data_IF_302032303439
#
_entry.id   IF_302032303439
#
_cell.length_a   1.000
_cell.length_b   1.000
_cell.length_c   1.000
_cell.angle_alpha   90.00
_cell.angle_beta   90.00
_cell.angle_gamma   90.00
#
_symmetry.space_group_name_H-M   'P 1'
#
loop_
_entity.id
_entity.type
_entity.pdbx_description
1 polymer ?
#
# COMPACT_ATOMS: atom_id res chain seq x y z
N UNK A 1 27.32 -34.81 52.16
CA UNK A 1 27.24 -34.86 50.62
C UNK A 1 26.72 -33.39 50.74
N UNK A 2 27.38 -32.55 50.53
CA UNK A 2 26.40 -31.37 50.18
C UNK A 2 26.10 -30.95 48.96
N UNK A 3 24.92 -31.02 48.26
CA UNK A 3 25.03 -30.84 46.69
C UNK A 3 24.56 -29.26 46.89
N UNK A 4 25.45 -28.77 45.92
CA UNK A 4 25.18 -27.22 46.03
C UNK A 4 24.44 -27.00 44.70
N UNK A 5 22.82 -26.30 44.45
CA UNK A 5 22.19 -25.95 43.16
C UNK A 5 23.25 -24.61 42.74
N UNK A 6 23.43 -24.72 41.28
CA UNK A 6 24.05 -23.52 40.75
C UNK A 6 22.47 -23.16 40.07
N UNK A 7 21.94 -21.77 40.94
CA UNK A 7 20.60 -21.04 40.15
C UNK A 7 21.49 -20.58 38.62
N UNK A 8 21.31 -20.55 37.96
CA UNK A 8 21.71 -19.61 36.54
C UNK A 8 20.56 -18.66 36.55
N UNK A 9 20.48 -17.52 37.03
CA UNK A 9 20.20 -16.60 36.82
C UNK A 9 20.36 -16.23 35.13
N UNK A 10 19.04 -16.49 34.54
CA UNK A 10 18.53 -15.37 33.33
C UNK A 10 18.76 -13.92 33.32
N UNK A 11 20.02 -13.46 33.07
CA UNK A 11 20.32 -12.02 33.14
C UNK A 11 19.18 -11.85 32.22
N UNK A 12 18.16 -11.52 32.37
CA UNK A 12 16.97 -10.68 31.04
C UNK A 12 17.37 -9.40 31.56
N UNK A 13 18.57 -8.99 30.30
CA UNK A 13 18.47 -7.30 30.12
C UNK A 13 17.72 -6.90 29.52
N UNK A 14 16.59 -6.02 30.09
CA UNK A 14 15.76 -4.84 30.15
C UNK A 14 16.14 -4.37 28.38
N UNK A 15 14.91 -4.62 27.59
CA UNK A 15 15.06 -4.24 26.12
C UNK A 15 15.43 -2.27 26.43
N UNK A 16 16.54 -1.69 25.82
CA UNK A 16 16.08 -0.52 25.62
C UNK A 16 15.99 -0.09 24.91
N UNK A 17 14.18 -0.14 25.56
CA UNK A 17 13.00 1.07 24.67
C UNK A 17 13.99 2.32 24.16
N UNK A 18 14.24 2.24 23.01
CA UNK A 18 14.70 3.41 22.24
C UNK A 18 13.51 4.06 22.12
N UNK A 19 13.53 5.70 22.87
CA UNK A 19 12.47 6.81 22.99
C UNK A 19 12.32 7.15 21.37
N UNK A 20 11.16 6.87 21.03
CA UNK A 20 10.83 7.65 19.51
C UNK A 20 11.56 9.03 19.75
N UNK A 21 11.81 9.33 18.20
CA UNK A 21 11.97 10.62 18.02
C UNK A 21 11.00 11.89 18.38
N UNK A 22 11.27 13.34 18.96
CA UNK A 22 10.19 13.69 19.29
C UNK A 22 9.80 14.29 18.18
N UNK A 23 10.43 14.57 16.95
CA UNK A 23 9.56 14.72 16.06
C UNK A 23 8.67 13.40 15.29
N UNK A 24 7.79 13.70 14.85
CA UNK A 24 6.93 12.42 14.05
C UNK A 24 7.13 12.25 12.72
N UNK A 25 6.88 11.39 12.33
CA UNK A 25 6.64 11.53 10.60
C UNK A 25 6.04 12.38 10.17
N UNK A 26 4.49 12.51 10.17
CA UNK A 26 3.49 13.11 10.04
C UNK A 26 4.36 14.79 10.23
N UNK A 27 4.56 14.93 11.52
CA UNK A 27 5.19 16.25 11.77
C UNK A 27 6.85 16.80 10.93
N UNK A 28 6.79 15.94 10.04
CA UNK A 28 8.37 16.13 9.67
C UNK A 28 7.68 16.24 7.86
N UNK A 29 7.09 15.41 7.83
CA UNK A 29 6.35 15.89 6.24
C UNK A 29 5.63 17.39 5.70
N UNK A 30 5.82 17.89 5.20
CA UNK A 30 5.76 19.17 5.38
C UNK A 30 5.03 19.44 3.74
N UNK A 31 4.98 18.58 2.91
CA UNK A 31 4.42 18.75 1.61
C UNK A 31 4.00 17.25 0.85
N UNK A 32 3.56 16.25 1.60
CA UNK A 32 2.78 15.15 1.19
C UNK A 32 2.04 14.34 2.50
N UNK A 33 1.52 13.39 2.38
CA UNK A 33 0.85 12.80 3.74
C UNK A 33 1.85 11.66 3.68
N UNK A 34 1.87 10.98 5.26
CA UNK A 34 3.15 9.55 5.30
C UNK A 34 1.59 9.18 6.15
N UNK A 35 1.04 7.85 5.96
CA UNK A 35 0.27 6.84 5.82
C UNK A 35 0.75 5.48 6.00
N UNK A 36 -0.22 4.79 6.37
CA UNK A 36 -0.02 3.49 7.38
C UNK A 36 -1.04 2.44 6.76
N UNK A 37 -0.44 1.24 5.70
CA UNK A 37 -2.15 -0.03 5.88
C UNK A 37 -2.03 -0.85 7.04
N UNK A 38 -3.41 -1.17 7.29
CA UNK A 38 -3.91 -1.32 8.69
C UNK A 38 -4.97 -1.96 8.33
N UNK A 39 -4.77 -2.73 9.73
CA UNK A 39 -6.78 -3.83 9.61
C UNK A 39 -7.42 -4.04 10.92
N UNK A 40 -8.65 -4.02 10.72
CA UNK A 40 -9.59 -3.69 11.98
C UNK A 40 -8.69 -4.62 13.24
N UNK A 41 -8.26 -5.99 13.23
CA UNK A 41 -8.21 -6.05 14.91
C UNK A 41 -6.56 -5.44 15.37
N UNK A 42 -6.13 -4.68 14.25
CA UNK A 42 -5.08 -3.75 14.51
C UNK A 42 -5.60 -3.04 15.34
N UNK A 43 -6.60 -2.28 14.99
CA UNK A 43 -7.18 -1.44 15.95
C UNK A 43 -7.45 -0.78 16.77
N UNK A 44 -8.11 -2.56 17.21
CA UNK A 44 -8.20 -3.16 18.47
C UNK A 44 -7.08 -2.62 19.84
N UNK A 45 -5.99 -1.97 19.16
CA UNK A 45 -4.60 -2.75 20.57
C UNK A 45 -3.90 -1.24 20.66
N UNK A 46 -4.20 -0.65 21.89
CA UNK A 46 -4.01 0.52 22.46
C UNK A 46 -2.30 0.63 21.64
N UNK A 47 -1.36 0.11 21.93
CA UNK A 47 -0.13 0.44 21.15
C UNK A 47 0.18 0.87 19.76
N UNK A 48 -0.82 -0.11 19.11
CA UNK A 48 -1.13 0.05 17.80
C UNK A 48 -1.83 1.58 17.34
N UNK A 49 -2.45 1.60 17.94
CA UNK A 49 -3.50 3.09 17.55
C UNK A 49 -2.61 4.45 18.06
N UNK A 50 -1.65 4.13 18.92
CA UNK A 50 -0.86 5.15 19.59
C UNK A 50 -0.08 5.52 18.88
N UNK A 51 0.72 4.69 18.54
CA UNK A 51 1.55 5.20 17.29
C UNK A 51 0.87 5.38 15.72
N UNK A 52 -0.20 5.13 15.52
CA UNK A 52 -1.14 5.22 14.10
C UNK A 52 -1.23 6.88 14.29
N UNK A 53 -1.78 7.14 15.46
CA UNK A 53 -2.34 8.51 15.68
C UNK A 53 -0.80 9.80 15.69
N UNK A 54 -0.11 9.09 16.05
CA UNK A 54 1.14 9.89 16.35
C UNK A 54 1.79 10.63 14.94
N UNK A 55 2.02 8.93 13.90
CA UNK A 55 3.19 8.85 12.98
C UNK A 55 2.63 9.38 11.79
N UNK A 56 1.25 9.16 11.49
CA UNK A 56 0.77 8.79 10.13
C UNK A 56 -0.60 9.63 10.13
N UNK A 57 -1.07 10.35 8.83
CA UNK A 57 -1.44 11.29 8.59
C UNK A 57 -2.91 10.58 7.76
N UNK A 58 -2.62 9.15 7.22
CA UNK A 58 -3.73 8.84 6.20
C UNK A 58 -3.49 7.17 6.49
N UNK A 59 -4.42 6.55 6.40
CA UNK A 59 -4.80 4.85 6.66
C UNK A 59 -4.89 4.39 5.01
N UNK A 60 -4.39 3.30 4.86
CA UNK A 60 -5.14 2.56 3.82
C UNK A 60 -5.69 1.16 4.12
N UNK A 61 -6.68 0.94 4.36
CA UNK A 61 -7.75 -0.96 4.54
C UNK A 61 -6.49 -1.85 4.09
N UNK A 62 -6.02 -2.72 4.47
CA UNK A 62 -5.23 -3.81 3.76
C UNK A 62 -6.17 -4.66 3.37
N UNK A 63 -6.97 -5.20 4.04
CA UNK A 63 -8.10 -6.13 3.23
C UNK A 63 -9.47 -5.95 3.47
N UNK A 64 -9.94 -4.64 3.77
CA UNK A 64 -11.30 -4.44 4.70
C UNK A 64 -12.16 -4.26 3.91
N UNK A 65 -11.64 -3.25 2.55
CA UNK A 65 -12.38 -2.62 1.31
C UNK A 65 -12.23 -3.46 -0.09
N UNK A 66 -11.60 -4.23 0.20
CA UNK A 66 -11.30 -5.43 -1.03
C UNK A 66 -12.96 -6.04 -1.50
N UNK A 67 -13.00 -6.25 -2.72
CA UNK A 67 -14.65 -6.68 -3.53
C UNK A 67 -14.78 -7.94 -2.78
N UNK A 68 -13.80 -8.85 -2.83
CA UNK A 68 -14.44 -10.24 -2.04
C UNK A 68 -14.49 -10.30 -0.03
N UNK A 69 -14.06 -9.16 0.55
CA UNK A 69 -15.08 -8.52 1.96
C UNK A 69 -16.08 -8.30 1.81
N UNK A 70 -15.93 -7.34 0.82
CA UNK A 70 -17.24 -6.73 0.99
C UNK A 70 -18.67 -6.93 -0.02
N UNK A 71 -18.15 -7.82 -0.73
CA UNK A 71 -19.34 -8.37 -1.85
C UNK A 71 -19.07 -10.08 -1.56
N UNK A 72 -18.76 -10.77 -0.70
CA UNK A 72 -18.45 -12.15 -0.75
C UNK A 72 -19.75 -12.92 -1.53
N UNK A 73 -21.14 -12.34 -1.05
CA UNK A 73 -22.58 -12.98 -1.82
C UNK A 73 -22.37 -11.93 -2.72
N UNK A 74 -23.08 -12.62 -3.84
CA UNK A 74 -23.87 -11.75 -4.73
C UNK A 74 -25.21 -10.99 -4.21
N UNK A 75 -24.64 -9.62 -4.02
CA UNK A 75 -26.22 -9.10 -4.25
C UNK A 75 -26.20 -8.34 -2.57
N UNK A 76 -24.84 -8.99 -1.57
CA UNK A 76 -25.04 -8.82 0.00
C UNK A 76 -23.66 -8.03 0.29
N UNK A 77 -23.85 -6.97 0.58
CA UNK A 77 -22.80 -6.04 0.58
C UNK A 77 -22.56 -5.97 2.29
N UNK A 78 -21.50 -6.45 2.82
CA UNK A 78 -20.99 -6.45 4.33
C UNK A 78 -20.35 -5.40 4.37
N UNK A 79 -20.76 -4.14 5.12
CA UNK A 79 -19.92 -3.36 5.26
C UNK A 79 -19.08 -3.10 6.94
N UNK A 80 -19.22 -3.98 7.20
CA UNK A 80 -19.08 -3.73 9.17
C UNK A 80 -17.44 -3.29 9.15
N UNK A 81 -16.49 -4.32 8.60
CA UNK A 81 -15.21 -4.16 8.94
C UNK A 81 -14.62 -2.88 7.63
N UNK A 82 -15.15 -2.96 6.77
CA UNK A 82 -14.63 -1.08 6.43
C UNK A 82 -15.12 -0.12 6.90
N UNK A 83 -16.74 0.05 7.37
CA UNK A 83 -16.61 1.39 8.55
C UNK A 83 -16.14 1.19 9.55
N UNK A 84 -15.89 0.38 10.76
CA UNK A 84 -14.81 0.34 11.23
C UNK A 84 -13.44 1.26 11.06
N UNK A 85 -12.78 0.66 9.89
CA UNK A 85 -11.93 1.47 9.37
C UNK A 85 -12.13 3.06 9.00
N UNK A 86 -12.76 3.52 8.17
CA UNK A 86 -13.38 4.92 7.95
C UNK A 86 -13.95 5.24 9.55
N UNK A 87 -14.60 4.89 9.93
CA UNK A 87 -14.99 5.74 11.22
C UNK A 87 -14.22 5.79 11.87
N UNK A 88 -12.98 5.26 12.54
CA UNK A 88 -11.99 5.40 13.43
C UNK A 88 -10.80 5.98 12.82
N UNK A 89 -10.46 6.20 11.00
CA UNK A 89 -9.79 7.12 10.66
C UNK A 89 -11.01 8.62 11.05
N UNK A 90 -12.03 8.78 10.44
CA UNK A 90 -12.70 10.08 10.35
C UNK A 90 -12.88 10.49 12.04
N UNK A 91 -12.82 9.38 12.99
CA UNK A 91 -13.06 10.00 14.32
C UNK A 91 -11.44 10.64 14.66
N UNK A 92 -10.42 10.34 14.09
CA UNK A 92 -8.80 10.31 14.91
C UNK A 92 -8.60 11.74 13.55
N UNK A 93 -9.31 12.16 12.79
CA UNK A 93 -9.16 13.20 12.09
C UNK A 93 -8.21 12.57 10.66
N UNK A 94 -7.88 11.76 10.22
CA UNK A 94 -7.08 10.84 9.85
C UNK A 94 -7.36 10.67 8.01
N UNK A 95 -6.99 11.03 7.20
CA UNK A 95 -7.52 10.90 5.42
C UNK A 95 -7.32 9.19 5.48
N UNK A 96 -8.30 8.70 4.41
CA UNK A 96 -8.82 7.12 4.19
C UNK A 96 -8.09 7.03 2.64
N UNK A 97 -7.61 6.29 2.00
CA UNK A 97 -7.29 5.85 0.92
C UNK A 97 -8.14 4.56 0.76
N UNK A 98 -8.84 4.22 -0.22
CA UNK A 98 -9.63 3.31 -0.44
C UNK A 98 -9.02 2.43 -1.12
N UNK A 99 -8.75 1.00 -0.64
CA UNK A 99 -8.25 -0.28 -1.75
C UNK A 99 -8.46 -1.45 -1.20
N UNK A 100 -8.57 -2.02 -2.83
CA UNK A 100 -9.18 -1.66 -4.19
C UNK A 100 -10.58 -1.84 -4.76
N UNK A 101 -10.80 -0.67 -5.38
CA UNK A 101 -11.94 -1.43 -5.93
C UNK A 101 -11.93 -2.54 -7.01
N UNK A 102 -11.15 -2.60 -7.88
CA UNK A 102 -10.55 -3.63 -9.31
C UNK A 102 -9.82 -4.16 -8.85
N UNK A 103 -9.76 -5.53 -8.21
CA UNK A 103 -8.71 -6.30 -7.97
C UNK A 103 -8.87 -8.00 -8.15
N UNK A 104 -7.87 -8.45 -8.95
CA UNK A 104 -8.03 -10.04 -9.85
C UNK A 104 -7.71 -10.91 -8.72
N UNK A 105 -6.66 -10.25 -7.62
CA UNK A 105 -7.08 -11.55 -6.31
C UNK A 105 -7.97 -11.80 -5.52
N UNK A 106 -8.49 -10.45 -5.28
CA UNK A 106 -9.76 -10.09 -4.83
C UNK A 106 -10.78 -10.34 -4.94
N UNK A 107 -11.52 -10.87 -6.71
CA UNK A 107 -12.31 -10.96 -7.05
C UNK A 107 -12.87 -12.32 -6.41
N UNK A 108 -14.90 -11.86 -6.23
CA UNK A 108 -15.18 -12.92 -5.27
C UNK A 108 -16.06 -14.30 -6.27
N UNK A 109 -15.57 -15.53 -5.90
CA UNK A 109 -16.02 -16.55 -6.47
C UNK A 109 -17.06 -16.34 -7.53
N UNK A 110 -18.23 -15.78 -6.70
CA UNK A 110 -19.64 -15.78 -7.94
C UNK A 110 -19.54 -14.78 -8.94
N UNK A 111 -18.41 -14.39 -9.21
CA UNK A 111 -18.11 -12.94 -10.13
C UNK A 111 -17.28 -13.54 -10.75
N UNK A 112 -15.78 -14.23 -10.49
CA UNK A 112 -15.47 -14.95 -11.21
C UNK A 112 -15.87 -16.18 -12.19
N UNK A 113 -17.11 -16.98 -11.32
CA UNK A 113 -17.76 -18.16 -11.99
C UNK A 113 -19.11 -17.24 -12.80
N UNK A 114 -19.33 -16.10 -13.15
CA UNK A 114 -20.20 -15.73 -13.77
C UNK A 114 -21.31 -15.96 -15.27
N UNK A 115 -22.53 -16.42 -14.73
CA UNK A 115 -23.07 -17.50 -15.71
C UNK A 115 -24.37 -16.19 -16.59
N UNK A 116 -24.31 -14.82 -16.21
CA UNK A 116 -25.05 -14.13 -17.11
C UNK A 116 -24.28 -13.29 -18.59
N UNK A 117 -24.72 -12.92 -19.20
CA UNK A 117 -23.98 -12.13 -20.15
C UNK A 117 -22.98 -10.69 -19.69
N UNK A 118 -22.23 -10.66 -20.66
CA UNK A 118 -20.87 -9.85 -20.53
C UNK A 118 -21.67 -8.12 -20.30
N UNK A 119 -22.76 -8.10 -20.43
CA UNK A 119 -23.60 -6.66 -20.31
C UNK A 119 -24.05 -6.65 -18.89
N UNK A 120 -24.46 -8.08 -18.53
CA UNK A 120 -24.82 -8.02 -17.01
C UNK A 120 -23.49 -8.32 -15.80
N UNK A 121 -22.57 -8.74 -16.73
CA UNK A 121 -21.30 -8.85 -15.44
C UNK A 121 -20.86 -7.53 -15.53
N UNK A 122 -20.72 -6.54 -16.28
CA UNK A 122 -20.47 -4.62 -16.58
C UNK A 122 -21.04 -4.39 -15.32
N UNK A 123 -22.44 -4.57 -15.31
CA UNK A 123 -23.27 -3.90 -14.53
C UNK A 123 -23.64 -4.76 -13.46
N UNK A 124 -23.08 -5.67 -12.78
CA UNK A 124 -22.79 -5.75 -11.55
C UNK A 124 -21.10 -5.67 -11.15
N UNK A 125 -20.46 -5.64 -12.29
CA UNK A 125 -18.99 -4.12 -11.46
C UNK A 125 -19.57 -2.84 -11.10
N UNK A 126 -20.27 -1.96 -12.12
CA UNK A 126 -20.45 -1.02 -11.97
C UNK A 126 -21.00 -0.65 -11.08
N UNK A 127 -22.58 -1.55 -10.40
CA UNK A 127 -22.83 -1.04 -9.40
C UNK A 127 -22.50 -1.52 -7.82
N UNK A 128 -21.28 -2.72 -8.15
CA UNK A 128 -20.61 -2.83 -6.59
C UNK A 128 -19.81 -1.47 -6.73
N UNK A 129 -18.84 -0.92 -7.92
CA UNK A 129 -18.18 0.73 -7.78
C UNK A 129 -18.65 1.56 -7.24
N UNK A 130 -20.29 2.11 -7.92
CA UNK A 130 -21.00 2.83 -7.51
C UNK A 130 -21.64 2.83 -5.90
N UNK A 131 -21.71 1.61 -5.41
CA UNK A 131 -22.01 1.73 -3.74
C UNK A 131 -21.20 1.46 -3.15
N UNK A 132 -20.13 1.37 -3.04
CA UNK A 132 -18.65 1.14 -2.27
C UNK A 132 -18.22 3.31 -2.57
N UNK A 133 -17.81 3.16 -3.26
CA UNK A 133 -17.49 4.93 -3.82
C UNK A 133 -18.70 5.96 -2.81
N UNK A 134 -20.08 5.67 -2.87
CA UNK A 134 -21.10 6.47 -2.92
C UNK A 134 -21.36 6.52 -1.34
N UNK A 135 -21.27 5.32 -0.28
CA UNK A 135 -20.96 4.56 0.85
C UNK A 135 -19.87 5.49 1.62
N UNK A 136 -18.63 5.93 1.03
CA UNK A 136 -17.68 6.53 1.29
C UNK A 136 -17.35 7.99 1.03
N UNK A 137 -18.54 8.53 0.11
CA UNK A 137 -18.12 9.42 -0.31
C UNK A 137 -17.85 10.93 0.54
N UNK A 138 -17.48 11.69 0.85
CA UNK A 138 -16.86 12.91 1.58
C UNK A 138 -16.18 12.29 3.08
N UNK A 139 -15.70 10.70 2.97
CA UNK A 139 -14.51 9.96 3.67
C UNK A 139 -13.51 9.63 3.40
N UNK A 140 -13.58 8.94 2.30
CA UNK A 140 -12.62 8.76 1.65
C UNK A 140 -12.08 9.36 0.60
N UNK A 141 -10.77 9.86 0.61
CA UNK A 141 -10.40 10.97 0.06
C UNK A 141 -9.84 10.57 -1.60
N UNK A 142 -9.50 9.36 -2.02
CA UNK A 142 -8.68 8.89 -3.18
C UNK A 142 -9.05 7.28 -3.07
N UNK A 143 -8.83 6.87 -4.31
CA UNK A 143 -9.18 5.12 -4.41
C UNK A 143 -8.16 4.95 -5.50
N UNK A 144 -7.81 3.31 -5.03
CA UNK A 144 -6.85 2.56 -5.84
C UNK A 144 -7.95 2.08 -6.69
N UNK A 145 -8.72 2.11 -7.75
CA UNK A 145 -9.85 1.98 -8.93
C UNK A 145 -9.14 0.82 -9.65
N UNK A 146 -8.38 0.74 -10.19
CA UNK A 146 -7.82 -0.84 -10.95
C UNK A 146 -6.55 -1.17 -9.90
N UNK A 147 -6.11 -2.13 -9.15
CA UNK A 147 -4.69 -2.59 -9.04
C UNK A 147 -4.21 -3.74 -9.53
N UNK A 148 -3.03 -3.88 -10.22
CA UNK A 148 -2.55 -4.68 -10.89
C UNK A 148 -2.93 -5.09 -12.49
N UNK A 149 -3.65 -4.11 -13.19
CA UNK A 149 -4.57 -4.80 -14.61
C UNK A 149 -3.34 -4.98 -15.34
N UNK A 150 -1.70 -4.78 -15.48
CA UNK A 150 -1.22 -5.01 -16.29
C UNK A 150 -0.29 -6.56 -15.91
N UNK A 151 0.21 -6.91 -16.96
CA UNK A 151 1.29 -8.50 -15.96
C UNK A 151 2.24 -8.35 -15.92
N UNK A 152 2.91 -8.83 -15.51
CA UNK A 152 4.95 -8.49 -15.51
C UNK A 152 5.51 -9.39 -17.12
N UNK A 153 4.82 -10.15 -17.61
CA UNK A 153 5.32 -11.07 -18.28
C UNK A 153 4.56 -9.91 -19.53
N UNK A 154 5.66 -9.53 -20.65
CA UNK A 154 5.49 -9.27 -22.10
C UNK A 154 5.31 -7.66 -22.09
N UNK A 155 4.42 -6.94 -20.50
CA UNK A 155 3.91 -5.85 -20.80
C UNK A 155 2.95 -5.89 -21.29
N UNK A 156 2.43 -6.82 -21.29
CA UNK A 156 0.41 -6.82 -21.69
C UNK A 156 -0.74 -6.88 -20.68
N UNK A 157 -1.81 -5.96 -21.20
CA UNK A 157 -2.89 -6.39 -19.71
C UNK A 157 -2.91 -7.72 -19.26
N UNK A 158 -3.11 -7.47 -17.97
CA UNK A 158 -3.41 -8.87 -17.17
C UNK A 158 -4.36 -9.52 -17.94
N UNK A 159 -4.82 -11.21 -18.04
CA UNK A 159 -5.99 -11.58 -18.65
C UNK A 159 -6.82 -12.32 -17.72
N UNK A 160 -7.09 -10.92 -16.65
CA UNK A 160 -8.57 -11.48 -15.73
C UNK A 160 -9.94 -11.48 -16.52
N UNK A 161 -11.00 -11.84 -15.45
CA UNK A 161 -12.19 -11.83 -15.44
C UNK A 161 -13.08 -10.59 -16.28
N UNK A 162 -12.80 -9.37 -15.59
CA UNK A 162 -12.49 -8.26 -15.84
C UNK A 162 -12.45 -7.57 -17.59
N UNK A 163 -11.21 -8.52 -17.57
CA UNK A 163 -10.96 -8.37 -18.74
C UNK A 163 -11.56 -8.97 -20.00
N UNK A 164 -11.73 -10.33 -19.65
CA UNK A 164 -12.36 -11.01 -20.30
C UNK A 164 -13.56 -10.87 -20.92
N UNK A 165 -14.46 -9.85 -19.89
CA UNK A 165 -16.07 -10.06 -19.99
C UNK A 165 -16.30 -8.56 -20.12
N UNK A 166 -15.41 -7.61 -19.97
CA UNK A 166 -15.56 -5.97 -20.01
C UNK A 166 -14.93 -5.64 -21.46
N UNK A 167 -13.85 -6.66 -21.74
CA UNK A 167 -12.95 -6.19 -23.23
C UNK A 167 -11.53 -5.42 -22.07
N UNK A 168 -11.02 -4.84 -23.35
CA UNK A 168 -9.54 -4.32 -23.01
C UNK A 168 -9.93 -2.43 -22.45
N UNK A 169 -10.73 -2.29 -22.39
CA UNK A 169 -11.39 -0.76 -21.97
C UNK A 169 -11.87 -1.15 -20.50
N UNK A 170 -12.18 -2.39 -19.76
CA UNK A 170 -12.36 -2.31 -18.50
C UNK A 170 -12.35 -1.74 -17.23
N UNK A 171 -10.82 -0.85 -17.51
CA UNK A 171 -10.25 -0.15 -16.53
C UNK A 171 -10.50 1.36 -17.15
N UNK A 172 -11.10 1.33 -18.32
CA UNK A 172 -11.20 2.81 -18.59
C UNK A 172 -12.91 3.18 -17.85
N UNK A 173 -14.02 1.85 -18.03
CA UNK A 173 -15.21 1.72 -17.81
C UNK A 173 -14.81 1.92 -16.03
N UNK A 174 -14.12 1.34 -15.21
CA UNK A 174 -14.07 1.05 -14.20
C UNK A 174 -13.75 2.10 -13.28
N UNK A 175 -13.03 3.31 -14.10
CA UNK A 175 -12.58 4.72 -13.85
C UNK A 175 -14.06 5.61 -13.63
N UNK A 176 -14.43 5.87 -15.14
CA UNK A 176 -15.54 5.96 -14.95
C UNK A 176 -16.90 5.95 -13.96
N UNK A 177 -16.81 4.77 -13.63
CA UNK A 177 -18.27 4.15 -12.72
C UNK A 177 -17.34 5.12 -11.44
N UNK A 178 -16.61 4.63 -10.91
CA UNK A 178 -15.91 5.48 -9.55
C UNK A 178 -16.18 6.98 -9.79
N UNK A 179 -15.80 7.68 -10.73
CA UNK A 179 -15.81 9.35 -10.69
C UNK A 179 -17.26 9.60 -11.02
N UNK A 180 -18.45 8.72 -11.24
CA UNK A 180 -19.67 9.17 -11.12
C UNK A 180 -20.14 9.07 -10.49
N UNK A 181 -19.83 8.14 -8.86
CA UNK A 181 -20.26 7.85 -7.33
C UNK A 181 -19.50 8.83 -6.81
N UNK A 182 -18.47 9.56 -7.19
CA UNK A 182 -17.37 10.99 -6.45
C UNK A 182 -16.80 11.80 -7.51
N UNK A 183 -16.96 12.20 -7.74
CA UNK A 183 -16.09 13.15 -8.71
C UNK A 183 -15.53 13.91 -7.92
N UNK A 184 -15.31 14.18 -6.50
CA UNK A 184 -14.27 15.09 -5.65
C UNK A 184 -13.49 13.99 -5.44
N UNK A 185 -13.37 12.93 -5.24
CA UNK A 185 -12.47 12.12 -4.99
C UNK A 185 -11.14 12.07 -5.98
N UNK A 186 -10.27 11.20 -5.63
CA UNK A 186 -8.75 11.34 -6.57
C UNK A 186 -8.57 9.39 -7.01
N UNK A 187 -8.59 9.50 -8.10
CA UNK A 187 -8.41 7.78 -8.53
C UNK A 187 -7.38 7.64 -9.33
N UNK A 188 -6.94 6.63 -8.45
CA UNK A 188 -5.42 6.01 -9.33
C UNK A 188 -5.60 4.56 -9.53
N UNK A 189 -4.41 4.07 -10.66
CA UNK A 189 -4.20 3.24 -10.71
C UNK A 189 -2.99 2.82 -10.37
N UNK A 190 -2.97 1.59 -9.69
CA UNK A 190 -1.94 0.85 -8.75
C UNK A 190 -1.08 -0.26 -9.04
N UNK A 191 0.01 -0.32 -9.26
CA UNK A 191 0.73 -1.89 -9.58
C UNK A 191 2.19 -2.20 -8.86
N UNK A 192 2.61 -3.23 -8.65
CA UNK A 192 4.11 -3.44 -8.04
C UNK A 192 4.84 -3.52 -9.26
N UNK A 193 5.90 -3.73 -8.94
CA UNK A 193 7.78 -3.76 -10.10
C UNK A 193 7.76 -2.48 -10.99
N UNK A 194 6.60 -1.40 -10.60
CA UNK A 194 7.32 -0.55 -11.99
C UNK A 194 8.40 0.68 -12.00
N UNK A 195 8.87 0.34 -10.87
CA UNK A 195 9.95 0.78 -10.01
C UNK A 195 11.50 -0.19 -11.24
N UNK A 196 11.07 -1.18 -11.60
CA UNK A 196 11.95 -2.14 -11.68
C UNK A 196 11.90 -2.86 -13.33
N UNK A 197 10.42 -2.97 -13.84
CA UNK A 197 9.96 -3.96 -14.41
C UNK A 197 10.04 -2.78 -15.84
N UNK A 198 10.71 -2.51 -16.87
CA UNK A 198 10.64 -1.62 -17.70
C UNK A 198 9.71 -2.04 -18.75
N UNK A 199 9.36 -3.05 -18.72
CA UNK A 199 8.01 -3.79 -19.98
C UNK A 199 6.63 -3.59 -19.26
N UNK A 200 6.59 -3.58 -17.78
CA UNK A 200 5.28 -3.26 -17.38
C UNK A 200 5.27 -1.89 -17.21
N UNK A 201 6.31 -1.28 -17.01
CA UNK A 201 6.36 0.25 -16.68
C UNK A 201 6.08 0.78 -18.16
N UNK A 202 6.49 0.49 -19.09
CA UNK A 202 6.02 1.07 -20.50
C UNK A 202 4.61 0.88 -21.09
N UNK A 203 4.49 -0.23 -20.46
CA UNK A 203 2.84 -0.19 -20.90
C UNK A 203 1.59 0.61 -19.93
N UNK A 204 1.87 0.61 -18.72
CA UNK A 204 1.14 1.14 -17.66
C UNK A 204 0.99 2.72 -18.09
N UNK A 205 2.54 3.63 -18.61
CA UNK A 205 2.50 4.62 -19.17
C UNK A 205 1.62 4.64 -20.51
N UNK A 206 1.86 3.86 -21.39
CA UNK A 206 1.19 3.80 -22.66
C UNK A 206 -0.28 3.94 -22.43
N UNK A 207 -0.68 3.10 -21.59
CA UNK A 207 -2.29 3.40 -21.03
C UNK A 207 -2.86 4.54 -20.45
N UNK A 208 -1.85 4.89 -19.86
CA UNK A 208 -1.90 6.70 -18.89
C UNK A 208 -1.81 7.55 -19.96
N UNK A 209 -1.38 7.29 -21.03
CA UNK A 209 -1.58 8.45 -22.32
C UNK A 209 -2.18 8.36 -23.33
N UNK A 210 -2.77 7.05 -23.28
CA UNK A 210 -4.28 7.07 -23.91
C UNK A 210 -5.29 7.38 -23.14
N UNK A 211 -5.45 7.25 -21.95
CA UNK A 211 -6.30 7.94 -20.98
C UNK A 211 -6.41 8.73 -21.07
N UNK A 212 -5.22 9.77 -20.85
CA UNK A 212 -5.62 11.33 -21.17
C UNK A 212 -5.85 12.33 -21.72
N UNK A 213 -5.52 11.42 -23.34
CA UNK A 213 -6.71 11.76 -24.56
C UNK A 213 -7.76 11.30 -25.01
N UNK A 214 -7.85 10.48 -24.12
CA UNK A 214 -9.77 10.07 -24.07
C UNK A 214 -10.08 11.10 -22.71
N UNK A 215 -9.72 11.61 -21.91
CA UNK A 215 -10.19 12.69 -21.18
C UNK A 215 -10.60 11.28 -19.63
N UNK A 216 -10.18 10.37 -19.88
CA UNK A 216 -10.42 9.20 -18.53
C UNK A 216 -10.15 9.99 -17.36
N UNK A 217 -11.02 10.01 -15.87
CA UNK A 217 -10.80 10.43 -15.10
C UNK A 217 -9.94 10.26 -13.94
N UNK A 218 -9.00 9.84 -14.55
CA UNK A 218 -7.30 9.43 -13.52
C UNK A 218 -6.82 10.40 -12.84
N UNK A 219 -6.36 10.39 -11.90
CA UNK A 219 -5.33 11.74 -10.91
C UNK A 219 -4.29 11.06 -10.54
N UNK A 220 -4.11 10.27 -10.57
CA UNK A 220 -2.68 9.65 -10.23
C UNK A 220 -2.40 7.62 -10.14
N UNK A 221 -1.10 7.75 -10.06
CA UNK A 221 -0.37 6.14 -10.43
C UNK A 221 0.08 6.38 -9.08
N UNK A 222 0.12 4.93 -8.71
CA UNK A 222 0.26 4.34 -7.11
C UNK A 222 1.29 3.45 -7.85
N UNK A 223 2.84 3.44 -6.96
CA UNK A 223 3.79 2.68 -7.09
C UNK A 223 3.73 1.84 -6.03
N UNK A 224 3.44 0.45 -5.66
CA UNK A 224 3.68 -0.42 -4.26
C UNK A 224 4.87 -0.30 -3.67
N UNK A 225 5.53 -0.04 -4.39
CA UNK A 225 7.07 0.26 -3.86
C UNK A 225 7.80 -1.32 -2.93
N UNK A 226 6.96 -2.60 -2.86
CA UNK A 226 7.52 -3.76 -2.43
C UNK A 226 9.37 -4.22 -3.21
N UNK A 227 9.77 -3.31 -2.34
CA UNK A 227 11.27 -3.34 -2.70
C UNK A 227 12.44 -4.03 -1.76
N UNK A 228 13.60 -4.10 -2.47
CA UNK A 228 14.73 -4.81 -1.16
C UNK A 228 15.61 -3.92 -0.79
N UNK A 229 16.31 -3.66 -0.12
CA UNK A 229 17.76 -2.72 0.43
C UNK A 229 18.46 -3.11 -0.95
N UNK A 230 18.18 -3.81 -1.76
CA UNK A 230 19.62 -4.25 -3.20
C UNK A 230 18.84 -3.47 -4.28
N UNK A 231 17.48 -3.11 -4.31
CA UNK A 231 16.85 -2.40 -5.29
C UNK A 231 17.64 -1.09 -5.72
N UNK A 232 17.97 -0.98 -7.33
CA UNK A 232 19.14 -0.33 -7.56
C UNK A 232 18.22 1.81 -7.10
N UNK A 233 19.04 2.36 -7.07
CA UNK A 233 18.74 4.07 -7.13
C UNK A 233 18.09 4.72 -8.54
N UNK A 234 18.94 4.42 -8.90
CA UNK A 234 18.76 4.81 -10.44
C UNK A 234 17.63 4.54 -11.27
N UNK A 235 17.25 3.13 -11.04
CA UNK A 235 16.01 2.61 -11.22
C UNK A 235 14.30 2.86 -10.70
N UNK A 236 14.85 3.30 -9.77
CA UNK A 236 13.54 4.06 -8.74
C UNK A 236 13.20 5.60 -9.26
N UNK A 237 14.75 6.04 -9.47
CA UNK A 237 14.55 7.71 -9.68
C UNK A 237 14.31 8.07 -11.23
N UNK A 238 14.44 6.89 -11.84
CA UNK A 238 14.46 6.68 -13.57
C UNK A 238 12.42 6.44 -13.62
N UNK A 239 12.14 5.52 -12.62
CA UNK A 239 10.53 5.22 -12.77
C UNK A 239 9.97 6.30 -11.95
N UNK A 240 9.90 7.06 -11.23
CA UNK A 240 9.87 8.35 -10.85
C UNK A 240 9.77 9.33 -11.24
N UNK A 241 10.93 9.97 -12.18
CA UNK A 241 10.58 10.92 -13.15
C UNK A 241 9.88 10.63 -13.69
N UNK A 242 9.61 9.56 -14.56
CA UNK A 242 8.53 9.09 -15.72
C UNK A 242 7.25 9.41 -15.21
N UNK A 243 7.06 8.83 -14.06
CA UNK A 243 5.55 9.40 -12.99
C UNK A 243 5.36 10.54 -13.33
N UNK A 244 6.56 11.57 -12.69
CA UNK A 244 6.22 12.81 -12.62
C UNK A 244 6.10 13.64 -14.11
N UNK A 245 7.02 13.25 -15.04
CA UNK A 245 6.73 13.61 -16.74
C UNK A 245 5.50 13.50 -16.94
N UNK A 246 4.69 12.23 -16.51
CA UNK A 246 3.29 12.26 -17.08
C UNK A 246 2.34 13.54 -16.68
N UNK A 247 2.59 14.03 -15.78
CA UNK A 247 1.46 14.66 -15.08
C UNK A 247 0.70 14.72 -13.83
N UNK A 248 0.50 13.43 -13.89
CA UNK A 248 -0.41 12.63 -12.65
C UNK A 248 0.13 13.07 -11.35
N UNK A 249 -0.73 13.02 -10.24
CA UNK A 249 0.11 12.46 -8.68
C UNK A 249 0.38 11.47 -8.84
N UNK A 250 1.96 11.25 -8.13
CA UNK A 250 2.34 10.07 -7.80
C UNK A 250 2.26 9.69 -6.23
N UNK A 251 1.89 7.97 -5.65
CA UNK A 251 1.87 7.73 -4.53
C UNK A 251 2.96 6.25 -4.32
N UNK A 252 3.67 6.03 -3.63
CA UNK A 252 4.38 5.40 -2.96
C UNK A 252 3.41 4.50 -1.63
N UNK A 253 2.73 3.91 -2.60
CA UNK A 253 1.26 3.20 -2.21
C UNK A 253 1.49 2.09 -0.96
N UNK A 254 2.22 1.27 -0.86
CA UNK A 254 3.02 0.20 -0.30
C UNK A 254 4.00 -0.39 0.19
N UNK A 255 4.65 0.94 0.84
CA UNK A 255 6.22 0.92 0.50
C UNK A 255 6.43 -0.23 1.96
N UNK A 256 7.19 -1.33 1.71
CA UNK A 256 8.26 -2.24 2.42
C UNK A 256 9.59 -2.07 1.64
N UNK A 257 10.32 -2.43 2.69
CA UNK A 257 12.37 -2.69 1.84
C UNK A 257 12.44 -4.33 2.88
N UNK A 258 12.19 -4.99 2.00
CA UNK A 258 13.17 -6.17 2.34
C UNK A 258 14.39 -5.97 2.62
N UNK A 259 15.17 -6.48 3.90
CA UNK A 259 16.15 -6.61 4.57
C UNK A 259 16.86 -7.84 4.93
N UNK A 260 16.00 -8.68 3.79
CA UNK A 260 16.77 -10.32 3.81
C UNK A 260 16.08 -10.78 2.50
N UNK A 261 15.91 -10.51 1.32
CA UNK A 261 15.89 -10.79 0.09
C UNK A 261 16.61 -12.29 -0.35
N UNK A 262 17.01 -12.47 0.29
CA UNK A 262 18.61 -13.40 -0.30
C UNK A 262 17.91 -14.66 0.93
N UNK A 263 17.46 -14.70 1.96
CA UNK A 263 17.86 -15.43 2.72
C UNK A 263 18.48 -16.11 3.68
N UNK A 264 19.60 -15.29 3.31
CA UNK A 264 21.36 -15.07 3.75
C UNK A 264 21.55 -15.46 5.25
N UNK A 265 20.32 -14.68 5.98
CA UNK A 265 20.91 -14.27 7.14
C UNK A 265 19.47 -14.99 8.39
N UNK A 266 19.78 -15.30 9.37
CA UNK A 266 18.97 -15.92 10.68
C UNK A 266 18.24 -14.89 11.68
N UNK A 267 19.49 -13.42 11.64
CA UNK A 267 19.15 -12.93 12.86
C UNK A 267 19.52 -11.22 12.31
N UNK A 268 18.33 -10.41 12.65
CA UNK A 268 18.78 -8.92 11.61
C UNK A 268 20.36 -8.61 12.44
N UNK A 269 21.17 -8.37 11.15
CA UNK A 269 22.37 -8.11 11.96
C UNK A 269 22.36 -6.34 11.63
N UNK A 270 23.60 -5.68 12.43
CA UNK A 270 24.04 -4.18 12.86
C UNK A 270 23.81 -3.85 11.07
N UNK A 271 24.84 -4.34 9.96
CA UNK A 271 25.27 -4.11 8.76
C UNK A 271 23.57 -4.38 8.05
N UNK A 272 22.57 -5.22 8.04
CA UNK A 272 21.51 -4.91 7.67
C UNK A 272 20.48 -4.08 7.80
N UNK A 273 20.77 -3.88 8.95
CA UNK A 273 20.33 -2.80 9.99
C UNK A 273 20.50 -1.53 9.64
N UNK A 274 21.57 -1.16 9.03
CA UNK A 274 22.09 0.05 8.54
C UNK A 274 21.87 0.08 6.98
N UNK A 275 21.78 -0.69 5.80
CA UNK A 275 21.81 -1.34 4.71
C UNK A 275 20.32 -0.68 4.16
N UNK A 276 19.08 -0.78 5.60
CA UNK A 276 17.67 -1.02 5.01
C UNK A 276 17.31 0.27 5.15
N UNK A 277 18.11 1.15 6.24
CA UNK A 277 18.05 2.64 6.99
C UNK A 277 18.35 3.61 5.92
N UNK A 278 19.78 3.50 5.30
CA UNK A 278 19.94 3.53 4.15
C UNK A 278 19.10 3.69 2.51
N UNK A 279 17.98 2.98 2.11
CA UNK A 279 17.26 2.55 1.41
C UNK A 279 15.94 3.16 2.05
N UNK A 280 15.43 2.99 2.70
CA UNK A 280 14.48 4.22 3.25
C UNK A 280 14.67 5.50 3.31
N UNK A 281 16.01 5.89 3.50
CA UNK A 281 16.19 7.39 3.45
C UNK A 281 16.29 7.97 2.33
N UNK A 282 16.86 6.76 1.25
CA UNK A 282 17.36 7.37 -0.50
C UNK A 282 16.16 7.47 -1.00
N UNK A 283 14.96 6.38 -0.57
CA UNK A 283 13.10 6.41 -1.25
C UNK A 283 12.60 7.75 -0.87
N UNK A 284 12.68 7.91 0.17
CA UNK A 284 12.12 8.95 0.63
C UNK A 284 12.64 10.62 0.19
N UNK A 285 14.02 10.80 -0.18
CA UNK A 285 14.63 11.55 -0.27
C UNK A 285 14.20 11.58 -1.94
N UNK A 286 14.10 10.52 -2.77
CA UNK A 286 14.21 10.17 -4.52
C UNK A 286 12.20 11.16 -4.17
N UNK A 287 11.31 10.78 -3.42
CA UNK A 287 10.03 10.92 -2.94
C UNK A 287 9.88 12.54 -2.98
N UNK A 288 10.81 12.75 -1.82
CA UNK A 288 10.17 14.21 -1.24
C UNK A 288 11.47 15.43 -2.53
N UNK A 289 11.73 14.81 -3.25
CA UNK A 289 12.76 15.84 -4.57
C UNK A 289 11.86 16.22 -5.37
N UNK A 290 10.56 15.35 -5.59
CA UNK A 290 9.62 15.86 -6.84
C UNK A 290 8.85 16.70 -6.71
N UNK A 291 8.13 17.19 -7.47
CA UNK A 291 7.42 18.63 -7.99
C UNK A 291 6.36 18.56 -6.79
N UNK A 292 6.16 19.63 -6.25
CA UNK A 292 4.66 19.43 -5.34
C UNK A 292 3.27 19.03 -5.85
N UNK A 293 3.31 19.63 -6.89
CA UNK A 293 2.24 19.11 -7.60
C UNK A 293 1.81 18.02 -8.36
N UNK A 294 3.04 17.22 -7.94
CA UNK A 294 2.98 15.89 -8.67
C UNK A 294 3.26 14.75 -7.29
N UNK A 295 3.43 15.21 -5.94
CA UNK A 295 3.00 14.40 -4.25
C UNK A 295 1.89 14.33 -3.87
N UNK A 296 1.50 12.92 -3.54
CA UNK A 296 0.02 12.40 -3.03
C UNK A 296 0.51 12.13 -1.37
N UNK A 297 1.16 10.93 -1.71
CA UNK A 297 2.09 10.63 -0.70
C UNK A 297 2.77 9.36 -0.59
N UNK A 298 3.31 8.77 0.76
CA UNK A 298 4.17 7.58 0.89
C UNK A 298 3.47 6.93 2.20
N UNK A 299 2.64 5.79 1.78
CA UNK A 299 1.84 4.71 2.78
C UNK A 299 3.15 3.67 2.95
N UNK A 300 3.54 3.30 4.15
CA UNK A 300 3.98 1.79 4.70
C UNK A 300 2.93 1.16 4.60
N UNK A 301 3.70 -0.28 4.17
CA UNK A 301 2.54 -1.42 3.99
C UNK A 301 2.92 -2.66 5.32
N UNK A 302 2.53 -2.26 6.70
CA UNK A 302 2.34 -2.46 8.04
C UNK A 302 3.07 -1.46 8.40
N UNK A 303 2.62 -1.57 10.19
CA UNK A 303 3.81 -0.74 11.49
C UNK A 303 4.74 -1.77 11.55
N UNK A 304 4.66 -3.18 11.93
CA UNK A 304 5.83 -3.49 12.73
C UNK A 304 6.07 -4.59 11.77
N UNK A 305 7.46 -5.85 11.98
CA UNK A 305 8.02 -6.48 11.00
C UNK A 305 7.01 -8.02 11.18
N UNK A 306 6.73 -8.28 12.44
CA UNK A 306 5.82 -9.56 12.50
C UNK A 306 4.62 -9.67 12.01
N UNK A 307 3.90 -8.62 12.08
CA UNK A 307 2.88 -8.27 10.94
C UNK A 307 2.42 -8.26 9.03
N UNK A 308 4.08 -8.29 8.78
CA UNK A 308 4.24 -8.04 6.83
C UNK A 308 3.77 -9.22 6.43
N UNK A 309 3.02 -9.28 5.38
CA UNK A 309 2.48 -10.23 4.51
C UNK A 309 3.37 -10.90 4.23
N UNK A 310 4.92 -10.09 3.69
CA UNK A 310 5.78 -10.78 3.38
C UNK A 310 7.08 -11.67 3.72
N UNK A 311 6.27 -11.73 4.91
CA UNK A 311 6.95 -13.08 6.14
C UNK A 311 6.29 -14.80 4.87
N UNK A 312 4.82 -14.24 4.78
CA UNK A 312 3.81 -15.59 4.63
C UNK A 312 4.46 -15.71 2.74
N UNK A 313 4.02 -14.75 2.09
CA UNK A 313 4.28 -14.56 0.87
C UNK A 313 6.01 -15.15 0.22
N UNK A 314 6.81 -14.88 1.05
CA UNK A 314 8.01 -15.40 0.34
C UNK A 314 8.21 -16.11 1.37
N UNK A 315 7.68 -17.38 1.95
CA UNK A 315 7.90 -18.12 3.28
C UNK A 315 9.47 -17.58 3.63
N UNK A 316 9.52 -16.86 4.27
CA UNK A 316 10.98 -16.24 4.93
C UNK A 316 10.24 -15.34 6.56
N UNK A 317 10.14 -16.15 7.90
CA UNK A 317 10.33 -15.44 8.88
C UNK A 317 11.26 -14.47 9.31
N UNK A 318 12.43 -14.60 8.99
CA UNK A 318 13.59 -14.05 9.06
C UNK A 318 13.53 -12.83 7.92
N UNK A 319 12.35 -12.04 7.49
CA UNK A 319 12.26 -10.94 7.47
C UNK A 319 12.33 -9.90 8.03
N UNK A 320 12.90 -8.51 8.27
CA UNK A 320 12.82 -7.09 8.25
C UNK A 320 12.38 -6.00 7.56
N UNK A 321 10.76 -6.17 7.09
CA UNK A 321 10.99 -4.76 5.71
C UNK A 321 10.20 -3.69 6.81
N UNK A 322 9.69 -3.72 7.73
CA UNK A 322 8.90 -2.44 8.11
C UNK A 322 9.70 -1.32 9.15
N UNK A 323 8.79 -0.44 9.74
CA UNK A 323 9.70 0.57 10.37
C UNK A 323 10.02 0.33 11.99
N UNK A 324 8.99 -0.57 12.94
CA UNK A 324 8.99 -1.19 13.77
C UNK A 324 9.33 -2.81 13.63
N UNK A 325 9.81 -3.03 14.70
CA UNK A 325 9.69 -4.08 15.15
C UNK A 325 9.10 -4.93 16.28
N UNK A 326 9.10 -6.43 16.25
CA UNK A 326 7.67 -6.76 16.87
C UNK A 326 7.47 -6.47 18.32
N UNK A 327 8.31 -5.70 19.04
CA UNK A 327 7.74 -4.85 20.45
C UNK A 327 7.26 -3.53 20.37
N UNK A 328 7.00 -3.26 18.49
CA UNK A 328 6.72 -1.69 18.82
C UNK A 328 8.05 -0.46 18.98
N UNK A 329 9.01 -1.06 19.28
CA UNK A 329 10.40 -0.09 18.54
C UNK A 329 10.94 0.20 17.58
N UNK A 330 11.04 1.62 17.40
CA UNK A 330 11.80 2.17 16.16
C UNK A 330 12.99 1.39 15.91
N UNK A 331 12.96 1.07 14.58
CA UNK A 331 14.10 0.62 13.71
C UNK A 331 14.57 1.87 13.51
N UNK A 332 16.15 1.25 12.76
CA UNK A 332 16.93 2.18 11.77
C UNK A 332 16.42 2.57 10.95
N UNK A 333 15.71 1.82 10.34
CA UNK A 333 14.39 1.91 8.97
C UNK A 333 13.72 3.58 9.57
N UNK A 334 13.32 3.36 10.54
CA UNK A 334 12.22 4.46 10.77
C UNK A 334 13.40 5.82 10.86
N UNK A 335 14.49 5.95 11.33
CA UNK A 335 15.52 6.69 11.07
C UNK A 335 16.04 7.34 10.04
N UNK A 336 16.07 6.26 8.87
CA UNK A 336 16.05 6.67 7.57
C UNK A 336 14.68 6.77 6.76
N UNK A 337 13.49 6.71 7.43
CA UNK A 337 12.62 7.40 6.53
C UNK A 337 12.22 8.86 7.21
N UNK A 338 12.50 8.88 8.25
CA UNK A 338 12.92 10.25 8.96
C UNK A 338 13.95 11.17 8.12
N UNK A 339 14.95 10.56 8.04
CA UNK A 339 16.14 11.67 7.60
C UNK A 339 15.57 11.69 6.36
N UNK A 340 14.76 11.07 5.24
CA UNK A 340 14.95 10.85 4.19
C UNK A 340 13.48 12.64 3.80
N UNK A 341 12.59 13.02 4.77
CA UNK A 341 12.16 13.82 5.09
C UNK A 341 12.95 15.11 5.13
N UNK A 342 13.60 15.26 5.65
CA UNK A 342 14.80 16.76 5.93
C UNK A 342 15.01 17.34 4.84
#
# INVERSE_FOLDING_TARGET
MILMGCSVKDDITPDIITPLPTKSLKSASTSFSVGLSTSTPKLDLLSYTQIIEREFESITAEYQMKMNVILLVKGTYNWSKADQIVNYAVSKGLKVHGHALVWHESTPDWLLNYQGTDAQFEQEVKDYITAVVSRYKGKVTSWDVVNEGVSDSAGSLRNTVFKQRMGDDYMVKCFQFAHAADPDSKLFYNDYNLETNQAKQNKVFELIEDWKLRKVPIHGIGFQMHISYLTPKDQIQTATNKAVASGLLLFYSELDIRANPNKDISTFTLERSEAQRLKFKEVVQIYNAIPISNKFGITVWGLKDDDSWLLKHHNNFNEWPLLFDANFNAKQAYTGFLEGLN
#
